data_IF_942451715900
#
_entry.id   IF_942451715900
#
_cell.length_a   1.000
_cell.length_b   1.000
_cell.length_c   1.000
_cell.angle_alpha   90.00
_cell.angle_beta   90.00
_cell.angle_gamma   90.00
#
_symmetry.space_group_name_H-M   'P 1'
#
loop_
_entity.id
_entity.type
_entity.pdbx_description
1 polymer ?
#
# COMPACT_ATOMS: atom_id res chain seq x y z
N UNK A 1 -16.42 -24.18 11.46
CA UNK A 1 -16.33 -23.84 10.30
C UNK A 1 -15.61 -25.07 8.84
N UNK A 2 -16.02 -25.71 8.37
CA UNK A 2 -15.90 -26.25 7.17
C UNK A 2 -15.17 -25.77 6.38
N UNK A 3 -13.84 -26.43 5.83
CA UNK A 3 -13.06 -25.89 4.75
C UNK A 3 -13.18 -26.81 3.38
N UNK A 4 -13.39 -26.58 2.38
CA UNK A 4 -13.42 -27.28 1.18
C UNK A 4 -12.31 -27.16 0.34
N UNK A 5 -11.66 -28.17 0.70
CA UNK A 5 -10.20 -28.79 0.42
C UNK A 5 -10.27 -28.86 -1.03
N UNK A 6 -9.37 -28.32 -1.49
CA UNK A 6 -9.18 -28.42 -3.07
C UNK A 6 -7.59 -28.33 -3.48
N UNK A 7 -7.17 -28.92 -4.97
CA UNK A 7 -6.13 -29.12 -5.11
C UNK A 7 -5.12 -27.75 -6.29
N UNK A 8 -6.09 -26.89 -6.50
CA UNK A 8 -5.82 -25.56 -6.73
C UNK A 8 -6.95 -24.51 -7.40
N UNK A 9 -6.97 -23.51 -7.35
CA UNK A 9 -7.84 -22.54 -7.22
C UNK A 9 -8.98 -22.28 -8.42
N UNK A 10 -8.42 -23.13 -9.59
CA UNK A 10 -9.35 -23.40 -10.39
C UNK A 10 -10.34 -24.06 -10.27
N UNK A 11 -10.45 -25.14 -9.21
CA UNK A 11 -11.66 -25.72 -8.91
C UNK A 11 -11.75 -25.52 -7.26
N UNK A 12 -12.11 -23.97 -7.29
CA UNK A 12 -12.84 -23.59 -6.02
C UNK A 12 -14.20 -23.69 -6.86
N UNK A 13 -15.07 -23.66 -5.22
CA UNK A 13 -16.27 -23.68 -4.92
C UNK A 13 -17.37 -22.32 -4.75
N UNK A 14 -18.04 -22.28 -5.36
CA UNK A 14 -18.74 -20.68 -4.98
C UNK A 14 -19.12 -20.86 -3.92
N UNK A 15 -19.42 -19.67 -2.66
CA UNK A 15 -20.21 -20.22 -1.15
C UNK A 15 -19.23 -20.53 -0.45
N UNK A 16 -18.33 -21.11 -0.78
CA UNK A 16 -17.22 -21.90 0.03
C UNK A 16 -16.25 -21.61 0.33
N UNK A 17 -15.54 -21.35 1.71
CA UNK A 17 -14.02 -21.04 1.83
C UNK A 17 -13.65 -21.89 1.34
N UNK A 18 -12.46 -21.96 0.57
CA UNK A 18 -11.66 -23.23 -0.57
C UNK A 18 -10.22 -23.05 0.30
N UNK A 19 -9.54 -24.53 0.43
CA UNK A 19 -8.47 -24.36 1.21
C UNK A 19 -7.49 -24.95 -0.41
N UNK A 20 -6.79 -24.40 -0.33
CA UNK A 20 -5.25 -25.10 -1.11
C UNK A 20 -4.17 -25.38 -0.36
N UNK A 21 -3.81 -26.83 -0.16
CA UNK A 21 -2.36 -26.17 0.22
C UNK A 21 -1.04 -26.28 -0.36
N UNK A 22 -0.60 -25.10 0.27
CA UNK A 22 0.66 -24.58 -0.35
C UNK A 22 2.03 -25.81 -0.17
N UNK A 23 2.14 -26.10 0.77
CA UNK A 23 3.49 -27.32 1.12
C UNK A 23 2.82 -28.58 1.67
N UNK A 24 4.04 -29.03 1.29
CA UNK A 24 3.21 -30.92 1.72
C UNK A 24 3.65 -30.93 3.07
N UNK A 25 4.50 -30.80 4.26
CA UNK A 25 4.83 -31.18 5.51
C UNK A 25 4.29 -29.62 6.06
N UNK A 26 3.21 -29.65 7.26
CA UNK A 26 2.88 -28.85 8.21
C UNK A 26 4.43 -28.37 8.68
N UNK A 27 4.88 -27.36 9.10
CA UNK A 27 5.98 -26.86 10.25
C UNK A 27 4.93 -27.02 11.79
N UNK A 28 6.13 -27.45 13.01
CA UNK A 28 5.57 -27.85 14.05
C UNK A 28 5.81 -26.16 14.50
N UNK A 29 4.65 -25.85 14.74
CA UNK A 29 4.26 -23.96 15.20
C UNK A 29 4.34 -24.12 16.68
N UNK A 30 5.43 -23.58 17.18
CA UNK A 30 5.12 -22.80 18.84
C UNK A 30 4.81 -21.46 18.66
N UNK A 31 3.91 -20.97 19.34
CA UNK A 31 3.49 -20.43 19.12
C UNK A 31 4.39 -18.66 19.64
N UNK A 32 4.60 -17.71 19.56
CA UNK A 32 5.52 -16.78 20.01
C UNK A 32 6.81 -16.81 20.10
N UNK A 33 7.17 -18.05 19.30
CA UNK A 33 8.83 -17.96 18.78
C UNK A 33 8.60 -18.18 17.00
N UNK A 34 9.83 -17.66 17.09
CA UNK A 34 10.61 -17.35 15.35
C UNK A 34 10.83 -18.78 15.41
N UNK A 35 10.95 -19.57 14.12
CA UNK A 35 11.09 -20.68 13.69
C UNK A 35 11.26 -20.48 11.84
N UNK A 36 12.26 -20.56 11.60
CA UNK A 36 12.62 -20.76 9.90
C UNK A 36 11.73 -21.41 9.19
N UNK A 37 11.27 -22.90 9.46
CA UNK A 37 10.33 -23.93 8.73
C UNK A 37 8.88 -23.13 8.90
N UNK A 38 8.65 -22.21 9.91
CA UNK A 38 6.96 -21.65 9.66
C UNK A 38 7.43 -20.34 8.63
N UNK A 39 8.60 -19.85 8.78
CA UNK A 39 8.55 -18.85 7.78
C UNK A 39 9.32 -19.55 6.55
N UNK A 40 9.27 -20.78 6.18
CA UNK A 40 9.27 -21.50 4.85
C UNK A 40 8.42 -21.44 4.57
N UNK A 41 7.03 -22.29 4.72
CA UNK A 41 5.99 -22.53 4.62
C UNK A 41 5.08 -21.17 4.28
N UNK A 42 5.44 -20.19 4.99
CA UNK A 42 4.85 -18.49 4.64
C UNK A 42 5.35 -18.26 3.14
N UNK A 43 6.81 -18.30 3.29
CA UNK A 43 7.37 -18.01 1.99
C UNK A 43 6.19 -18.95 0.68
N UNK A 44 6.22 -20.39 0.62
CA UNK A 44 5.67 -21.27 -0.02
C UNK A 44 4.06 -21.03 -0.28
N UNK A 45 3.21 -20.40 0.73
CA UNK A 45 2.17 -19.91 0.33
C UNK A 45 2.06 -18.47 -0.41
N UNK A 46 3.29 -17.53 0.06
CA UNK A 46 2.87 -16.24 -0.70
C UNK A 46 3.66 -16.49 -2.51
N UNK A 47 4.42 -17.68 -2.83
CA UNK A 47 4.78 -18.18 -3.77
C UNK A 47 3.83 -17.99 -4.64
N UNK A 48 2.64 -19.35 -4.32
CA UNK A 48 1.84 -19.54 -4.87
C UNK A 48 0.64 -18.58 -4.74
N UNK A 49 0.69 -18.13 -3.85
CA UNK A 49 -0.99 -16.90 -3.99
C UNK A 49 -0.17 -15.78 -5.13
N UNK A 50 1.13 -15.51 -5.62
CA UNK A 50 1.76 -14.34 -6.39
C UNK A 50 1.42 -15.27 -7.66
N UNK A 51 1.98 -16.70 -7.56
CA UNK A 51 2.22 -16.73 -9.09
C UNK A 51 -0.13 -17.68 -9.64
N UNK A 52 -0.64 -17.59 -8.73
CA UNK A 52 -2.24 -17.70 -9.49
C UNK A 52 -2.69 -16.30 -9.17
N UNK A 53 -2.00 -15.57 -8.85
CA UNK A 53 -2.88 -14.22 -9.16
C UNK A 53 -2.04 -13.39 -10.41
N UNK A 54 -0.98 -13.81 -10.63
CA UNK A 54 0.23 -13.75 -12.00
C UNK A 54 -0.91 -14.27 -13.71
N UNK A 55 -1.28 -15.33 -13.32
CA UNK A 55 -2.07 -16.45 -13.98
C UNK A 55 -3.20 -16.14 -14.50
N UNK A 56 -3.70 -15.23 -13.08
CA UNK A 56 -5.46 -14.90 -13.54
C UNK A 56 -6.30 -15.62 -12.97
N UNK A 57 -5.57 -16.94 -11.75
CA UNK A 57 -6.74 -17.99 -10.97
C UNK A 57 -7.10 -17.45 -10.03
N UNK A 58 -6.78 -16.17 -9.60
CA UNK A 58 -7.55 -15.54 -8.66
C UNK A 58 -7.43 -13.86 -9.20
N UNK A 59 -8.05 -13.13 -8.43
CA UNK A 59 -8.51 -11.86 -9.38
C UNK A 59 -7.59 -10.58 -7.82
N UNK A 60 -7.61 -11.01 -6.97
CA UNK A 60 -6.66 -10.53 -5.89
C UNK A 60 -6.09 -11.45 -4.97
N UNK A 61 -5.02 -10.79 -4.27
CA UNK A 61 -4.54 -11.37 -2.86
C UNK A 61 -4.01 -10.04 -1.85
N UNK A 62 -4.67 -10.87 -0.90
CA UNK A 62 -4.93 -10.46 0.86
C UNK A 62 -3.44 -11.43 1.30
N UNK A 63 -2.64 -10.76 1.85
CA UNK A 63 -1.22 -11.43 2.67
C UNK A 63 -1.35 -10.92 3.76
N UNK A 64 -1.29 -11.97 4.98
CA UNK A 64 -1.20 -11.73 6.51
C UNK A 64 0.26 -11.63 6.89
N UNK A 65 0.00 -10.61 7.72
CA UNK A 65 1.96 -10.39 8.13
C UNK A 65 2.61 -11.40 8.21
N UNK A 66 4.10 -11.25 8.10
CA UNK A 66 5.28 -12.14 8.11
C UNK A 66 6.19 -11.53 9.15
N UNK A 67 6.84 -12.38 9.55
CA UNK A 67 8.09 -12.43 10.22
C UNK A 67 9.07 -12.21 9.41
N UNK A 68 10.19 -11.27 8.79
CA UNK A 68 10.94 -10.96 8.21
C UNK A 68 12.10 -11.30 8.30
N UNK A 69 12.13 -12.26 9.64
CA UNK A 69 13.52 -12.80 9.67
C UNK A 69 13.58 -14.48 9.93
N UNK A 70 12.17 -14.68 10.37
CA UNK A 70 12.00 -15.87 10.14
C UNK A 70 11.90 -16.58 8.24
N UNK A 71 11.29 -15.52 7.41
CA UNK A 71 10.96 -15.39 5.71
C UNK A 71 12.67 -15.85 4.90
N UNK A 72 13.68 -15.12 5.69
CA UNK A 72 14.95 -14.68 4.84
C UNK A 72 15.55 -15.70 4.60
N UNK A 73 15.70 -15.84 3.51
CA UNK A 73 16.17 -17.27 3.13
C UNK A 73 17.27 -16.82 1.46
N UNK A 74 17.98 -17.55 0.92
CA UNK A 74 18.65 -17.49 -0.37
C UNK A 74 17.29 -17.58 -1.63
N UNK A 75 16.41 -18.28 -1.34
CA UNK A 75 15.17 -18.55 -2.52
C UNK A 75 14.40 -17.03 -1.85
N UNK A 76 14.35 -16.55 -0.74
CA UNK A 76 13.59 -15.40 -0.45
C UNK A 76 14.79 -14.23 -0.07
N UNK A 77 15.40 -13.49 -0.56
CA UNK A 77 16.33 -12.54 -0.48
C UNK A 77 15.36 -11.31 -0.35
N UNK A 78 14.30 -10.51 -0.48
CA UNK A 78 13.66 -9.69 -0.21
C UNK A 78 13.10 -8.83 1.37
N UNK A 79 13.00 -8.38 1.09
CA UNK A 79 13.00 -6.96 2.70
C UNK A 79 11.63 -7.22 2.58
N UNK A 80 10.72 -7.96 2.04
CA UNK A 80 9.20 -8.23 2.71
C UNK A 80 8.05 -8.66 1.21
N UNK A 81 6.94 -8.52 1.61
CA UNK A 81 6.05 -9.17 0.04
C UNK A 81 5.92 -7.95 -0.47
N UNK A 82 6.18 -6.64 -0.06
CA UNK A 82 5.92 -5.80 -1.29
C UNK A 82 7.25 -6.06 -2.68
N UNK A 83 8.56 -6.00 -2.20
CA UNK A 83 9.58 -5.91 -2.77
C UNK A 83 8.94 -7.37 -3.92
N UNK A 84 9.30 -8.55 -2.91
CA UNK A 84 8.71 -10.11 -3.88
C UNK A 84 7.86 -9.24 -5.03
N UNK A 85 6.70 -9.02 -4.03
CA UNK A 85 5.41 -9.18 -5.06
C UNK A 85 6.11 -7.96 -6.66
N UNK A 86 6.39 -7.00 -6.24
CA UNK A 86 7.10 -6.03 -7.26
C UNK A 86 7.84 -7.11 -8.53
N UNK A 87 8.61 -7.37 -7.81
CA UNK A 87 9.91 -8.17 -8.64
C UNK A 87 9.20 -9.60 -9.59
N UNK A 88 8.20 -9.45 -9.61
CA UNK A 88 6.92 -10.63 -10.24
C UNK A 88 5.74 -10.49 -10.93
N UNK A 89 5.88 -9.12 -10.41
CA UNK A 89 4.11 -8.63 -11.03
C UNK A 89 4.46 -7.30 -11.27
N UNK A 90 3.76 -6.77 -12.89
CA UNK A 90 4.19 -6.05 -13.46
C UNK A 90 3.49 -4.23 -12.92
N UNK A 91 4.31 -2.92 -12.70
CA UNK A 91 4.00 -1.95 -12.90
C UNK A 91 5.21 -1.25 -11.76
N UNK A 92 4.98 -0.03 -10.79
CA UNK A 92 5.28 0.38 -10.27
C UNK A 92 4.97 0.79 -9.12
N UNK A 93 5.18 -0.11 -8.06
CA UNK A 93 4.79 -0.34 -7.04
C UNK A 93 4.87 1.11 -6.27
N UNK A 94 3.77 1.65 -5.35
CA UNK A 94 4.07 2.54 -3.96
C UNK A 94 2.54 2.46 -3.11
N UNK A 95 3.48 2.06 -2.08
CA UNK A 95 3.07 2.33 -0.69
C UNK A 95 1.74 3.11 0.03
N UNK A 96 0.48 2.69 -0.26
CA UNK A 96 -0.57 3.70 0.12
C UNK A 96 -1.71 2.95 1.27
N UNK A 97 -1.41 3.86 2.04
CA UNK A 97 -2.38 2.82 3.56
C UNK A 97 -3.50 3.90 3.86
N UNK A 98 -4.76 2.69 3.34
CA UNK A 98 -5.68 3.02 3.51
C UNK A 98 -6.64 2.79 4.48
N UNK A 99 -7.72 3.80 5.14
CA UNK A 99 -9.01 3.75 5.97
C UNK A 99 -10.10 4.19 5.46
N UNK A 100 -11.21 4.15 5.80
CA UNK A 100 -12.51 4.91 5.28
C UNK A 100 -12.05 6.16 5.21
N UNK A 101 -11.60 6.89 5.60
CA UNK A 101 -11.52 8.37 5.89
C UNK A 101 -9.95 9.41 4.72
N UNK A 102 -9.21 8.68 5.46
CA UNK A 102 -7.95 8.85 5.06
C UNK A 102 -6.96 7.98 4.53
N UNK A 103 -6.61 8.32 3.29
CA UNK A 103 -5.48 7.89 2.49
C UNK A 103 -4.16 8.52 2.69
N UNK A 104 -2.80 7.77 2.71
CA UNK A 104 -1.27 8.30 2.92
C UNK A 104 -0.54 7.49 2.03
N UNK A 105 -0.08 8.43 1.47
CA UNK A 105 1.64 8.07 0.66
C UNK A 105 2.32 8.15 1.21
N UNK A 106 3.73 7.95 0.65
CA UNK A 106 5.06 8.28 0.79
C UNK A 106 5.81 8.68 -0.15
N UNK A 107 6.43 9.86 -0.10
CA UNK A 107 7.87 9.89 -1.35
C UNK A 107 8.89 9.06 -0.68
N UNK A 108 9.24 8.67 0.47
CA UNK A 108 10.34 7.86 0.56
C UNK A 108 9.87 7.26 1.54
N UNK A 109 9.89 5.91 1.41
CA UNK A 109 9.41 4.20 1.92
C UNK A 109 10.54 3.83 3.44
N UNK A 110 11.07 2.89 3.00
CA UNK A 110 12.00 2.31 4.10
C UNK A 110 13.42 2.94 3.76
N UNK A 111 13.85 3.75 3.90
CA UNK A 111 14.88 4.64 4.43
C UNK A 111 15.48 5.63 5.39
N UNK A 112 16.82 5.17 5.91
CA UNK A 112 17.06 6.13 7.01
C UNK A 112 16.40 7.56 6.81
N UNK A 113 15.86 8.34 7.93
CA UNK A 113 15.76 9.56 7.96
C UNK A 113 16.28 10.66 7.17
N UNK A 114 18.29 10.17 8.11
CA UNK A 114 19.10 11.26 7.62
C UNK A 114 19.35 11.20 5.59
N UNK A 115 18.48 10.11 5.15
CA UNK A 115 18.54 10.15 3.67
C UNK A 115 17.36 10.70 2.83
N UNK A 116 16.49 11.10 3.31
CA UNK A 116 15.22 11.32 2.77
C UNK A 116 15.45 12.95 1.67
N UNK A 117 16.47 14.24 2.48
CA UNK A 117 16.47 14.91 1.52
C UNK A 117 17.62 14.70 -0.01
N UNK A 118 18.18 13.78 0.65
CA UNK A 118 19.24 13.11 -0.50
C UNK A 118 18.45 12.43 -1.74
N UNK A 119 17.04 11.70 -1.21
CA UNK A 119 16.56 11.01 -2.72
C UNK A 119 15.22 12.01 -3.18
N UNK A 120 14.53 13.15 -1.99
CA UNK A 120 13.50 13.77 -2.48
C UNK A 120 14.17 14.73 -4.27
N UNK A 121 13.44 14.09 -5.43
CA UNK A 121 13.55 15.41 -6.53
C UNK A 121 12.76 15.52 -6.69
N UNK A 122 12.55 16.79 -7.50
CA UNK A 122 11.32 17.23 -8.15
C UNK A 122 10.83 16.28 -9.62
N UNK A 123 11.22 15.63 -9.69
CA UNK A 123 11.11 14.18 -10.60
C UNK A 123 10.10 12.85 -9.98
N UNK A 124 10.94 12.66 -8.75
CA UNK A 124 10.06 11.55 -7.86
C UNK A 124 8.95 12.20 -7.48
N UNK A 125 8.83 13.81 -7.16
CA UNK A 125 7.35 14.03 -6.78
C UNK A 125 6.58 14.28 -8.05
N UNK A 126 6.73 14.57 -8.86
CA UNK A 126 6.43 14.14 -10.30
C UNK A 126 5.60 12.85 -10.48
N UNK A 127 6.58 11.55 -10.76
CA UNK A 127 6.41 10.18 -10.45
C UNK A 127 5.34 9.60 -9.53
N UNK A 128 5.61 10.08 -8.55
CA UNK A 128 4.57 9.69 -7.06
C UNK A 128 3.15 10.41 -7.30
N UNK A 129 3.30 12.03 -7.65
CA UNK A 129 2.14 12.25 -7.73
C UNK A 129 0.78 11.58 -9.20
N UNK A 130 1.84 12.13 -10.22
CA UNK A 130 1.39 11.23 -11.31
C UNK A 130 0.71 9.63 -11.53
N UNK A 131 1.30 8.61 -10.96
CA UNK A 131 1.25 7.10 -10.39
C UNK A 131 -0.08 7.35 -9.45
N UNK A 132 0.05 8.05 -8.34
CA UNK A 132 -0.99 8.02 -7.28
C UNK A 132 -2.22 8.81 -7.80
N UNK A 133 -2.28 9.85 -8.81
CA UNK A 133 -3.44 10.32 -9.30
C UNK A 133 -4.40 9.40 -10.25
N UNK A 134 -3.50 8.75 -10.45
CA UNK A 134 -4.39 7.23 -11.66
C UNK A 134 -4.87 5.97 -10.60
N UNK A 135 -3.76 6.24 -9.75
CA UNK A 135 -4.15 4.92 -8.77
C UNK A 135 -5.89 5.55 -8.77
N UNK A 136 -5.79 6.63 -7.87
CA UNK A 136 -7.60 7.28 -7.62
C UNK A 136 -8.39 7.34 -8.14
N UNK A 137 -7.90 8.02 -9.53
CA UNK A 137 -8.99 7.66 -10.30
C UNK A 137 -9.33 6.44 -10.55
N UNK A 138 -8.55 5.53 -10.87
CA UNK A 138 -9.11 4.19 -11.44
C UNK A 138 -9.40 3.07 -10.20
N UNK A 139 -9.13 3.18 -9.29
CA UNK A 139 -9.03 2.03 -8.15
C UNK A 139 -10.13 2.87 -7.24
N UNK A 140 -9.80 4.30 -7.11
CA UNK A 140 -10.99 4.69 -6.27
C UNK A 140 -12.12 5.00 -6.79
N UNK A 141 -12.10 5.37 -8.28
CA UNK A 141 -13.21 6.31 -8.99
C UNK A 141 -13.48 7.12 -8.30
N UNK A 142 -12.43 7.80 -7.91
CA UNK A 142 -12.26 9.50 -8.04
C UNK A 142 -11.96 10.67 -9.05
N UNK A 143 -12.72 10.70 -9.73
CA UNK A 143 -12.54 11.84 -11.26
C UNK A 143 -11.76 13.08 -11.07
N UNK A 144 -11.41 14.15 -10.03
CA UNK A 144 -11.03 14.68 -9.71
C UNK A 144 -9.83 14.64 -8.52
N UNK A 145 -8.53 13.75 -8.44
CA UNK A 145 -8.71 13.56 -6.97
C UNK A 145 -7.57 14.89 -6.45
N UNK A 146 -8.02 15.75 -5.46
CA UNK A 146 -7.19 16.50 -4.09
C UNK A 146 -6.17 15.81 -3.58
N UNK A 147 -4.84 16.12 -4.00
CA UNK A 147 -3.45 15.46 -3.70
C UNK A 147 -2.93 16.83 -2.51
N UNK A 148 -2.69 16.37 -1.46
CA UNK A 148 -1.76 16.94 -0.46
C UNK A 148 -0.32 16.78 -0.41
N UNK A 149 0.70 17.93 0.02
CA UNK A 149 1.79 17.36 0.15
C UNK A 149 2.34 17.58 1.11
N UNK A 150 2.63 16.87 1.84
CA UNK A 150 3.72 17.57 3.53
C UNK A 150 4.92 18.39 2.82
N UNK A 151 5.69 18.98 3.54
CA UNK A 151 6.90 19.50 3.54
C UNK A 151 7.58 18.38 4.62
N UNK A 152 8.95 19.01 3.87
CA UNK A 152 10.64 18.11 4.28
C UNK A 152 10.85 18.56 5.81
N UNK A 153 10.74 20.08 5.31
CA UNK A 153 11.16 20.86 6.39
C UNK A 153 9.98 21.31 7.37
N UNK A 154 10.47 21.80 8.96
CA UNK A 154 9.36 22.42 9.63
C UNK A 154 8.85 23.38 9.22
N UNK A 155 7.38 23.76 9.44
CA UNK A 155 6.91 25.20 8.70
C UNK A 155 6.87 25.45 7.28
N UNK A 156 7.51 24.14 6.42
CA UNK A 156 8.01 24.51 4.65
C UNK A 156 9.04 25.46 4.68
N UNK A 157 10.30 25.34 5.92
CA UNK A 157 11.59 26.13 5.66
C UNK A 157 11.50 27.42 6.34
N UNK A 158 10.54 28.21 6.40
CA UNK A 158 10.12 29.49 7.19
C UNK A 158 11.02 30.55 6.31
N UNK A 159 10.07 30.74 5.02
CA UNK A 159 10.96 31.62 4.12
C UNK A 159 12.07 31.26 3.67
N UNK A 160 12.89 30.06 4.13
CA UNK A 160 14.24 29.87 3.90
C UNK A 160 15.39 29.99 4.97
N UNK A 161 14.21 30.20 6.40
CA UNK A 161 15.54 30.77 7.32
C UNK A 161 15.56 29.31 8.54
N UNK A 162 14.82 28.39 8.00
CA UNK A 162 15.19 26.89 8.83
C UNK A 162 15.79 26.47 7.56
N UNK A 163 14.87 26.29 6.31
CA UNK A 163 15.92 24.92 5.13
C UNK A 163 15.21 25.73 3.45
N UNK A 164 15.68 25.62 2.68
CA UNK A 164 15.17 25.79 2.15
C UNK A 164 14.86 24.15 0.77
N UNK A 165 15.04 23.48 1.49
CA UNK A 165 14.41 21.85 0.57
C UNK A 165 13.67 21.71 -0.05
N UNK A 166 12.13 22.07 0.32
CA UNK A 166 10.65 22.01 0.15
C UNK A 166 10.61 22.93 -1.19
N UNK A 167 11.05 24.23 -1.41
CA UNK A 167 11.64 25.05 -2.10
C UNK A 167 12.01 24.56 -3.45
N UNK A 168 13.15 23.82 -2.69
CA UNK A 168 13.61 23.53 -4.12
C UNK A 168 13.46 22.17 -4.46
N UNK A 169 13.24 21.30 -3.68
CA UNK A 169 12.78 19.55 -4.17
C UNK A 169 11.27 19.31 -4.84
N UNK A 170 10.44 20.07 -3.47
CA UNK A 170 8.92 19.69 -3.83
C UNK A 170 8.01 20.56 -4.75
N UNK A 171 8.11 21.90 -4.09
CA UNK A 171 7.35 23.09 -4.99
C UNK A 171 7.96 22.83 -6.51
N UNK A 172 9.04 22.95 -7.04
CA UNK A 172 8.99 22.29 -8.51
C UNK A 172 8.38 21.33 -9.32
N UNK A 173 8.16 20.19 -8.49
CA UNK A 173 7.47 19.13 -8.88
C UNK A 173 5.78 19.34 -8.91
N UNK A 174 5.07 19.60 -7.45
CA UNK A 174 3.91 20.04 -7.59
C UNK A 174 3.63 21.48 -8.83
N UNK A 175 4.19 22.37 -9.09
CA UNK A 175 3.74 23.30 -9.89
C UNK A 175 3.92 22.18 -11.44
N UNK A 176 5.11 21.76 -11.78
CA UNK A 176 5.00 21.11 -12.97
C UNK A 176 3.45 20.28 -13.18
N UNK A 177 3.09 19.45 -11.69
CA UNK A 177 1.77 18.63 -11.66
C UNK A 177 0.81 19.60 -12.06
N UNK A 178 0.73 20.42 -11.47
CA UNK A 178 -0.46 21.77 -11.56
C UNK A 178 -0.67 22.06 -12.98
N UNK A 179 0.45 22.61 -13.46
CA UNK A 179 0.83 22.72 -15.12
C UNK A 179 -0.28 21.39 -16.05
N UNK A 180 0.02 20.35 -15.91
CA UNK A 180 -0.41 19.07 -16.45
C UNK A 180 -2.02 19.08 -16.05
N UNK A 181 -2.69 19.69 -15.23
CA UNK A 181 -4.02 19.72 -14.92
C UNK A 181 -4.03 18.84 -13.53
N UNK A 182 -3.47 18.54 -12.84
CA UNK A 182 -3.32 17.49 -11.69
C UNK A 182 -3.69 18.21 -10.58
N UNK A 183 -4.59 18.09 -9.55
CA UNK A 183 -5.17 18.93 -8.19
C UNK A 183 -4.02 18.87 -7.26
N UNK A 184 -3.10 19.24 -7.08
CA UNK A 184 -2.02 19.42 -6.22
C UNK A 184 -1.44 20.42 -5.16
N UNK A 185 -1.87 20.33 -4.05
CA UNK A 185 -1.31 21.42 -3.03
C UNK A 185 -0.18 21.10 -2.22
N UNK A 186 0.45 22.18 -1.66
CA UNK A 186 1.51 22.09 -0.67
C UNK A 186 2.35 22.97 -0.97
N UNK A 187 3.68 22.29 -0.47
CA UNK A 187 3.68 21.72 0.55
C UNK A 187 2.97 22.77 2.04
N UNK A 188 2.55 21.30 2.79
CA UNK A 188 2.20 21.74 3.85
C UNK A 188 3.09 21.56 5.14
N UNK A 189 2.60 22.34 6.27
CA UNK A 189 3.47 21.80 7.44
C UNK A 189 2.48 21.15 8.06
N UNK A 190 3.57 19.78 8.23
CA UNK A 190 2.41 18.29 8.87
C UNK A 190 2.22 18.36 10.28
N UNK A 191 2.52 19.49 10.94
CA UNK A 191 2.06 19.54 12.81
C UNK A 191 0.53 20.21 12.16
N UNK A 192 0.62 21.31 11.71
CA UNK A 192 -0.63 22.28 11.05
C UNK A 192 -1.49 21.52 10.59
N UNK A 193 -0.96 20.91 9.60
CA UNK A 193 -1.71 20.49 8.61
C UNK A 193 -2.66 18.69 9.07
N UNK A 194 -2.25 17.96 10.20
CA UNK A 194 -3.24 17.36 11.05
C UNK A 194 -3.84 18.00 12.08
N UNK A 195 -2.98 18.86 12.66
CA UNK A 195 -3.45 19.50 14.16
C UNK A 195 -5.08 20.19 13.67
N UNK A 196 -5.02 20.88 12.57
CA UNK A 196 -6.55 21.72 12.24
C UNK A 196 -7.49 21.07 11.60
N UNK A 197 -7.45 19.49 11.31
CA UNK A 197 -8.03 18.49 10.13
C UNK A 197 -7.85 18.74 8.86
N UNK A 198 -7.36 19.68 8.50
CA UNK A 198 -7.04 20.18 7.31
C UNK A 198 -6.99 18.45 6.14
N UNK A 199 -6.23 17.64 6.49
CA UNK A 199 -6.26 16.37 6.08
C UNK A 199 -7.77 16.32 5.18
N UNK A 200 -8.75 16.52 5.47
CA UNK A 200 -10.50 16.05 5.40
C UNK A 200 -10.48 16.62 3.95
N UNK A 201 -9.94 17.70 3.67
CA UNK A 201 -10.55 18.23 2.34
C UNK A 201 -9.51 17.48 1.17
N UNK A 202 -8.92 16.64 1.18
CA UNK A 202 -7.97 16.10 0.59
C UNK A 202 -8.30 14.67 0.27
N UNK A 203 -7.80 14.24 -0.81
CA UNK A 203 -8.38 12.27 -0.67
C UNK A 203 -7.16 11.15 -0.76
N UNK A 204 -6.16 12.09 -0.95
CA UNK A 204 -4.64 11.58 -0.80
C UNK A 204 -3.45 12.72 0.27
N UNK A 205 -3.12 12.15 0.80
CA UNK A 205 -1.64 13.03 1.32
C UNK A 205 -0.48 11.97 0.95
N UNK A 206 0.62 12.64 0.44
CA UNK A 206 1.36 12.46 0.40
C UNK A 206 3.17 13.18 1.66
N UNK A 207 3.38 12.25 2.07
CA UNK A 207 3.97 12.50 3.03
C UNK A 207 6.06 12.49 2.58
N UNK A 208 6.38 13.35 2.95
CA UNK A 208 8.19 13.09 3.09
C UNK A 208 8.71 11.53 3.23
N UNK A 209 8.19 11.25 4.16
CA UNK A 209 8.83 9.80 4.65
C UNK A 209 7.82 9.56 5.48
N UNK A 210 8.61 8.06 6.06
CA UNK A 210 7.61 6.83 6.74
C UNK A 210 6.99 7.35 7.65
N UNK A 211 7.74 8.08 8.88
CA UNK A 211 6.90 8.50 10.21
C UNK A 211 5.90 10.00 9.94
N UNK A 212 6.23 10.86 9.18
CA UNK A 212 5.58 11.56 9.03
C UNK A 212 4.34 11.34 8.38
N UNK A 213 4.12 10.10 7.90
CA UNK A 213 2.93 9.85 7.37
C UNK A 213 2.00 8.62 7.97
N UNK A 214 2.93 7.76 8.42
CA UNK A 214 2.61 6.63 8.97
C UNK A 214 1.84 6.98 10.83
N UNK A 215 2.57 7.59 11.57
CA UNK A 215 1.91 8.48 12.83
C UNK A 215 0.64 9.07 12.77
N UNK A 216 0.47 9.62 12.00
CA UNK A 216 -1.07 10.44 12.21
C UNK A 216 -2.08 9.56 11.64
N UNK A 217 -1.41 8.39 10.48
CA UNK A 217 -2.59 7.79 9.59
C UNK A 217 -2.89 6.32 10.70
N UNK A 218 -1.75 5.50 11.75
CA UNK A 218 -2.26 4.94 12.86
C UNK A 218 -2.99 5.18 14.11
N UNK A 219 -2.92 6.57 14.14
CA UNK A 219 -3.71 7.49 15.18
C UNK A 219 -4.93 7.56 14.69
N UNK A 220 -5.16 7.84 13.54
CA UNK A 220 -6.46 8.01 12.88
C UNK A 220 -7.22 7.30 12.34
N UNK A 221 -6.77 6.07 12.00
CA UNK A 221 -7.20 4.65 11.39
C UNK A 221 -7.71 3.91 12.90
N UNK A 222 -7.71 4.17 13.71
CA UNK A 222 -7.73 3.16 15.45
C UNK A 222 -7.65 1.97 14.52
N UNK A 223 -6.68 1.23 14.24
CA UNK A 223 -6.46 -0.22 13.90
C UNK A 223 -7.43 -0.81 12.63
N UNK A 224 -7.78 0.13 11.81
CA UNK A 224 -8.61 -0.52 10.54
C UNK A 224 -7.68 -0.16 9.37
N UNK A 225 -6.43 0.15 9.43
CA UNK A 225 -5.72 0.44 8.24
C UNK A 225 -5.31 -0.68 7.76
N UNK A 226 -5.45 -0.54 6.37
CA UNK A 226 -5.09 -1.15 5.08
C UNK A 226 -3.55 -0.67 4.78
N UNK A 227 -2.64 -1.74 4.11
CA UNK A 227 -1.75 -1.16 3.30
C UNK A 227 -1.97 -2.09 1.96
N UNK A 228 -2.16 -0.88 1.07
CA UNK A 228 -2.27 -1.19 -0.41
C UNK A 228 -1.29 -1.28 -1.38
N UNK A 229 -0.60 -1.93 -2.12
CA UNK A 229 -0.01 -2.19 -2.45
C UNK A 229 -0.37 -1.45 -4.32
N UNK A 230 -0.52 0.03 -4.47
CA UNK A 230 -0.73 0.65 -5.67
C UNK A 230 0.41 0.87 -6.85
N UNK A 231 -0.19 1.01 -7.86
CA UNK A 231 0.62 1.41 -8.58
C UNK A 231 0.83 -0.18 -9.82
N UNK A 232 0.41 -1.80 -9.50
CA UNK A 232 0.48 -2.80 -10.05
C UNK A 232 -0.50 -3.42 -10.78
N UNK A 233 -0.46 -4.01 -11.76
CA UNK A 233 -2.13 -4.47 -12.77
C UNK A 233 -2.38 -5.40 -11.56
N UNK A 234 -1.83 -6.13 -11.03
CA UNK A 234 -2.36 -6.77 -10.28
C UNK A 234 -2.90 -5.93 -8.84
N UNK A 235 -3.49 -6.53 -8.11
CA UNK A 235 -4.21 -6.29 -6.69
C UNK A 235 -4.13 -6.66 -5.95
N UNK A 236 -3.26 -6.43 -4.71
CA UNK A 236 -2.57 -6.67 -3.65
C UNK A 236 -2.92 -5.72 -2.56
N UNK A 237 -3.58 -6.27 -1.14
CA UNK A 237 -3.39 -5.65 0.01
C UNK A 237 -3.44 -6.46 1.50
N UNK A 238 -2.80 -5.58 2.42
CA UNK A 238 -2.53 -6.85 3.73
C UNK A 238 -2.96 -5.88 4.89
N UNK A 239 -2.80 -6.02 6.16
CA UNK A 239 -3.36 -5.40 7.20
C UNK A 239 -2.30 -4.79 7.77
N UNK A 240 -2.38 -3.49 8.30
CA UNK A 240 -1.95 -2.00 8.81
C UNK A 240 -1.22 -3.04 10.18
N UNK A 241 -0.69 -4.34 10.27
CA UNK A 241 -0.28 -4.70 11.69
C UNK A 241 1.08 -5.79 11.81
N UNK A 242 1.79 -6.14 12.30
CA UNK A 242 2.95 -7.17 12.40
C UNK A 242 2.00 -8.62 12.55
N UNK A 243 3.40 -9.58 12.95
CA UNK A 243 3.05 -10.82 13.16
C UNK A 243 2.37 -11.05 14.78
N UNK A 244 2.54 -10.09 15.67
CA UNK A 244 1.69 -9.99 16.85
C UNK A 244 1.87 -11.16 17.61
N UNK A 245 3.51 -11.73 17.55
CA UNK A 245 3.95 -12.93 18.67
C UNK A 245 3.46 -12.82 19.78
N UNK A 246 3.11 -11.76 20.74
CA UNK A 246 3.38 -11.20 21.99
C UNK A 246 1.85 -11.54 22.80
N UNK A 247 0.83 -11.39 21.20
CA UNK A 247 -0.94 -12.31 21.83
C UNK A 247 -1.21 -13.77 20.78
N UNK A 248 -0.12 -14.30 19.97
CA UNK A 248 -0.12 -15.23 19.11
C UNK A 248 -0.46 -16.53 20.57
N UNK A 249 -1.56 -17.45 19.62
CA UNK A 249 -2.65 -18.35 20.42
C UNK A 249 -3.50 -17.68 22.00
N UNK A 250 -3.26 -16.52 22.31
CA UNK A 250 -4.44 -16.21 23.27
C UNK A 250 -5.75 -15.18 22.65
N UNK A 251 -6.06 -15.63 21.12
CA UNK A 251 -7.52 -15.45 20.96
C UNK A 251 -8.06 -13.93 21.50
N UNK A 252 -7.22 -12.75 21.26
CA UNK A 252 -7.53 -11.65 21.71
C UNK A 252 -7.04 -10.56 20.63
N UNK A 253 -6.32 -11.30 19.25
CA UNK A 253 -5.98 -10.34 18.13
C UNK A 253 -7.52 -9.52 17.50
N UNK A 254 -7.59 -8.40 17.21
CA UNK A 254 -8.86 -8.03 16.33
C UNK A 254 -8.22 -8.09 15.09
N UNK A 255 -10.02 -8.84 14.27
CA UNK A 255 -9.57 -9.16 12.88
C UNK A 255 -9.92 -7.72 12.26
N UNK A 256 -10.02 -6.58 12.59
CA UNK A 256 -10.55 -5.70 11.86
C UNK A 256 -9.70 -5.40 10.37
N UNK A 257 -8.76 -4.65 10.72
CA UNK A 257 -7.69 -4.15 9.57
C UNK A 257 -7.41 -5.47 8.61
N UNK A 258 -7.46 -6.90 9.08
CA UNK A 258 -7.76 -7.84 8.17
C UNK A 258 -8.89 -8.33 7.08
N UNK A 259 -10.18 -7.90 8.26
CA UNK A 259 -11.15 -7.77 7.33
C UNK A 259 -11.41 -6.51 6.31
N UNK A 260 -10.54 -5.60 6.61
CA UNK A 260 -10.88 -4.19 5.97
C UNK A 260 -9.97 -4.70 4.65
N UNK A 261 -8.95 -5.41 4.88
CA UNK A 261 -7.85 -5.28 3.71
C UNK A 261 -8.41 -6.44 2.38
N UNK A 262 -9.71 -7.44 2.65
CA UNK A 262 -10.34 -8.35 2.11
C UNK A 262 -11.30 -6.96 1.09
N UNK A 263 -12.28 -6.61 2.29
CA UNK A 263 -13.24 -5.36 1.43
C UNK A 263 -12.48 -4.46 0.46
N UNK A 264 -11.51 -4.03 0.91
CA UNK A 264 -10.84 -3.19 -0.34
C UNK A 264 -10.11 -3.83 -0.99
N UNK A 265 -9.77 -4.74 -0.98
CA UNK A 265 -9.11 -5.83 -2.39
C UNK A 265 -10.47 -5.90 -2.97
N UNK A 266 -11.72 -6.06 -3.22
CA UNK A 266 -12.97 -6.44 -3.35
C UNK A 266 -13.09 -5.39 -4.27
N UNK A 267 -13.22 -4.18 -3.18
CA UNK A 267 -13.60 -2.59 -3.92
C UNK A 267 -12.77 -2.66 -5.36
N UNK A 268 -11.47 -2.18 -4.58
CA UNK A 268 -10.78 -2.26 -6.06
C UNK A 268 -11.00 -2.83 -7.10
N UNK A 269 -11.00 -4.09 -6.84
CA UNK A 269 -11.45 -4.97 -8.31
C UNK A 269 -12.30 -4.66 -8.84
N UNK A 270 -13.62 -4.64 -8.12
CA UNK A 270 -15.10 -4.27 -8.58
C UNK A 270 -14.68 -2.37 -9.51
N UNK A 271 -13.97 -2.07 -8.65
CA UNK A 271 -13.53 -0.23 -9.43
C UNK A 271 -13.14 -0.61 -10.81
N UNK A 272 -11.75 -1.17 -10.69
CA UNK A 272 -10.94 -1.21 -11.89
C UNK A 272 -11.91 -1.83 -12.95
N UNK A 273 -12.67 -2.99 -13.07
CA UNK A 273 -13.49 -3.44 -13.83
C UNK A 273 -14.76 -2.42 -14.50
N UNK A 274 -15.39 -1.76 -13.57
CA UNK A 274 -15.96 -0.70 -14.38
C UNK A 274 -15.41 0.76 -15.05
N UNK A 275 -14.45 0.76 -14.43
CA UNK A 275 -13.35 1.52 -15.40
C UNK A 275 -12.81 1.33 -16.28
N UNK A 276 -12.55 -0.09 -16.65
CA UNK A 276 -11.94 -0.60 -17.74
C UNK A 276 -12.75 -0.99 -18.39
N UNK A 277 -14.54 -0.92 -18.32
CA UNK A 277 -15.19 -1.18 -18.92
C UNK A 277 -15.53 0.39 -19.83
N UNK A 278 -16.03 1.33 -19.01
CA UNK A 278 -15.76 3.04 -19.26
C UNK A 278 -14.67 3.51 -19.90
N UNK A 279 -13.57 2.79 -20.37
CA UNK A 279 -12.59 3.10 -20.76
C UNK A 279 -12.10 2.77 -22.47
N UNK A 280 -13.00 1.27 -22.31
CA UNK A 280 -12.59 0.99 -23.92
C UNK A 280 -13.52 1.59 -24.62
N UNK A 281 -14.25 2.78 -24.91
CA UNK A 281 -14.92 3.89 -25.77
C UNK A 281 -14.74 5.48 -25.32
N UNK A 282 -13.56 5.64 -25.09
CA UNK A 282 -13.15 7.23 -24.94
C UNK A 282 -13.31 8.21 -25.80
N UNK A 283 -14.16 9.18 -25.81
CA UNK A 283 -14.49 10.03 -26.78
C UNK A 283 -13.52 10.37 -26.89
N UNK A 284 -12.35 10.76 -27.79
CA UNK A 284 -11.24 11.58 -28.52
C UNK A 284 -11.83 13.08 -28.35
N UNK A 285 -11.06 13.64 -26.56
CA UNK A 285 -11.64 15.30 -26.73
C UNK A 285 -10.52 15.52 -27.96
N UNK A 286 -10.70 16.60 -29.10
CA UNK A 286 -10.25 17.33 -29.39
C UNK A 286 -9.72 18.43 -28.42
N UNK A 287 -8.50 18.53 -28.73
CA UNK A 287 -7.47 19.70 -27.91
C UNK A 287 -7.79 20.73 -28.51
#
# INVERSE_FOLDING_TARGET
>A
MSFNKISSAEKSKEGKINLVDSFNDAPEITFGALNKEVGYAAFESIKMGVKDLKEGKIDVLVTPPINKEAIHSDDFPFMGHTDYIDSEINGNSTMMMVSENLRVALLTEHIPVAKVTDLITPELVQNKVNALNETLIRDFQIERPKIAILSIDPHVGDGGVIAENDKKLVVPGIKKMQDSGVLVYGPFSADSFFGSAEYKKYDLIIAAYHDQGLIPFKTLSFGMGVNYTSGLEKIRTSPDHGTAYSIAGKGVASIDSFLCSIYLAIDIFRQRMIYDEFSKNKLETSQ
#
